data_IF_816637778925
#
_entry.id   IF_816637778925
#
_cell.length_a   1.000
_cell.length_b   1.000
_cell.length_c   1.000
_cell.angle_alpha   90.00
_cell.angle_beta   90.00
_cell.angle_gamma   90.00
#
_symmetry.space_group_name_H-M   'P 1'
#
loop_
_entity.id
_entity.type
_entity.pdbx_description
1 polymer ?
#
# COMPACT_ATOMS: atom_id res chain seq x y z
N UNK A 1 -16.51 -37.02 -8.18
CA UNK A 1 -15.70 -36.98 -7.10
C UNK A 1 -15.07 -35.61 -6.85
N UNK A 2 -15.80 -35.78 -5.44
CA UNK A 2 -14.85 -34.10 -5.06
C UNK A 2 -13.51 -34.05 -4.75
N UNK A 3 -12.69 -33.57 -5.48
CA UNK A 3 -11.48 -33.47 -4.91
C UNK A 3 -11.07 -32.70 -3.63
N UNK A 4 -10.01 -32.84 -2.68
CA UNK A 4 -9.68 -32.42 -1.55
C UNK A 4 -10.05 -31.02 -1.39
N UNK A 5 -9.34 -30.41 -2.66
CA UNK A 5 -9.23 -28.78 -2.59
C UNK A 5 -10.39 -28.42 -2.84
N UNK A 6 -11.76 -28.67 -3.46
CA UNK A 6 -13.31 -28.50 -3.67
C UNK A 6 -14.11 -28.46 -2.33
N UNK A 7 -13.68 -29.58 -1.29
CA UNK A 7 -13.97 -29.62 0.06
C UNK A 7 -13.21 -28.44 0.72
N UNK A 8 -12.16 -28.05 0.89
CA UNK A 8 -11.94 -27.13 1.63
C UNK A 8 -11.87 -25.55 1.43
N UNK A 9 -11.65 -25.69 0.32
CA UNK A 9 -12.24 -24.20 -0.51
C UNK A 9 -13.56 -24.04 -0.54
N UNK A 10 -14.72 -24.98 -0.53
CA UNK A 10 -16.04 -24.87 -0.45
C UNK A 10 -16.60 -24.38 -1.75
N UNK A 11 -15.77 -24.60 -3.30
CA UNK A 11 -15.96 -24.17 -4.74
C UNK A 11 -17.93 -24.05 -4.43
N UNK A 12 -17.99 -25.38 -4.47
CA UNK A 12 -19.79 -26.09 -4.46
C UNK A 12 -20.49 -24.62 -4.11
N UNK A 13 -20.54 -24.32 -2.49
CA UNK A 13 -21.33 -23.77 -1.54
C UNK A 13 -20.86 -22.05 -2.31
N UNK A 14 -19.70 -21.44 -2.92
CA UNK A 14 -19.58 -20.71 -3.36
C UNK A 14 -20.26 -20.20 -4.40
N UNK A 15 -20.73 -21.04 -5.00
CA UNK A 15 -21.00 -21.26 -6.67
C UNK A 15 -19.73 -21.25 -7.85
N UNK A 16 -18.72 -21.24 -7.60
CA UNK A 16 -17.41 -21.22 -8.34
C UNK A 16 -16.95 -22.36 -8.83
N UNK A 17 -15.88 -22.68 -9.89
CA UNK A 17 -15.67 -23.84 -10.75
C UNK A 17 -13.79 -23.56 -10.27
N UNK A 18 -12.93 -24.30 -10.29
CA UNK A 18 -11.74 -24.37 -10.08
C UNK A 18 -11.00 -24.02 -11.39
N UNK A 19 -11.32 -24.00 -12.53
CA UNK A 19 -10.96 -23.05 -13.81
C UNK A 19 -11.30 -21.53 -13.54
N UNK A 20 -12.43 -21.22 -13.05
CA UNK A 20 -13.23 -20.01 -12.87
C UNK A 20 -11.99 -19.32 -11.95
N UNK A 21 -11.65 -20.02 -10.64
CA UNK A 21 -11.12 -19.10 -9.54
C UNK A 21 -9.52 -19.30 -9.90
N UNK A 22 -9.44 -20.03 -11.11
CA UNK A 22 -7.40 -20.18 -11.52
C UNK A 22 -7.65 -18.55 -12.66
N UNK A 23 -8.79 -18.58 -13.71
CA UNK A 23 -8.34 -17.20 -14.16
C UNK A 23 -8.82 -16.18 -13.81
N UNK A 24 -9.34 -16.00 -12.19
CA UNK A 24 -9.65 -15.04 -11.68
C UNK A 24 -7.85 -14.66 -11.22
N UNK A 25 -7.36 -15.49 -10.53
CA UNK A 25 -5.88 -15.61 -10.14
C UNK A 25 -4.98 -14.82 -11.03
N UNK A 26 -5.08 -15.78 -12.25
CA UNK A 26 -4.40 -14.84 -13.26
C UNK A 26 -4.42 -13.15 -13.24
N UNK A 27 -5.72 -13.09 -13.44
CA UNK A 27 -6.45 -11.21 -14.06
C UNK A 27 -6.17 -10.59 -12.76
N UNK A 28 -5.84 -11.44 -11.14
CA UNK A 28 -5.41 -10.76 -9.96
C UNK A 28 -4.15 -10.23 -10.22
N UNK A 29 -3.48 -11.22 -10.54
CA UNK A 29 -1.58 -11.33 -10.57
C UNK A 29 -1.88 -10.24 -12.09
N UNK A 30 -2.53 -10.27 -12.76
CA UNK A 30 -2.05 -9.03 -13.92
C UNK A 30 -2.59 -7.45 -13.53
N UNK A 31 -3.33 -7.36 -12.60
CA UNK A 31 -3.42 -5.95 -11.99
C UNK A 31 -2.61 -5.56 -10.80
N UNK A 32 -1.73 -6.41 -10.03
CA UNK A 32 -0.99 -5.96 -9.40
C UNK A 32 0.31 -6.59 -9.52
N UNK A 33 0.96 -7.63 -10.71
CA UNK A 33 2.08 -7.42 -10.25
C UNK A 33 3.00 -6.32 -10.42
N UNK A 34 2.55 -5.22 -10.98
CA UNK A 34 3.50 -4.17 -10.78
C UNK A 34 4.47 -3.78 -9.93
N UNK A 35 3.70 -4.27 -8.75
CA UNK A 35 4.41 -3.98 -7.40
C UNK A 35 5.95 -4.87 -7.30
N UNK A 36 6.19 -5.56 -7.75
CA UNK A 36 7.59 -6.35 -7.99
C UNK A 36 8.32 -5.32 -8.51
N UNK A 37 7.87 -3.93 -9.36
CA UNK A 37 8.73 -3.03 -10.22
C UNK A 37 8.66 -1.54 -9.12
N UNK A 38 7.78 -1.72 -8.71
CA UNK A 38 7.70 -0.26 -7.82
C UNK A 38 7.67 -0.69 -6.01
N UNK A 39 7.67 -1.28 -5.66
CA UNK A 39 8.53 -1.81 -4.04
C UNK A 39 9.84 -1.90 -4.12
N UNK A 40 10.40 -2.62 -4.61
CA UNK A 40 11.77 -2.32 -5.06
C UNK A 40 12.54 -0.93 -5.29
N UNK A 41 11.45 -0.04 -6.23
CA UNK A 41 12.15 1.02 -6.72
C UNK A 41 12.20 2.10 -5.22
N UNK A 42 10.98 1.72 -4.62
CA UNK A 42 10.34 2.44 -3.27
C UNK A 42 11.56 2.28 -2.15
N UNK A 43 11.47 0.99 -1.92
CA UNK A 43 12.27 0.50 -0.52
C UNK A 43 13.91 0.60 -1.11
N UNK A 44 14.21 0.78 -2.50
CA UNK A 44 15.79 0.99 -2.80
C UNK A 44 16.10 2.51 -2.24
N UNK A 45 15.39 3.45 -2.03
CA UNK A 45 15.30 4.63 -1.46
C UNK A 45 15.94 4.84 0.00
N UNK A 46 15.69 3.63 0.26
CA UNK A 46 16.06 3.54 1.96
C UNK A 46 17.73 2.76 1.94
N UNK A 47 18.05 2.59 0.53
CA UNK A 47 19.63 2.17 0.62
C UNK A 47 19.60 0.25 0.67
N UNK A 48 18.19 -0.01 0.43
CA UNK A 48 18.37 -1.81 0.42
C UNK A 48 18.36 -1.95 -1.10
N UNK A 49 19.36 -3.26 -1.34
CA UNK A 49 19.73 -3.73 -2.47
C UNK A 49 18.03 -4.22 -3.18
N UNK A 50 18.10 -3.66 -4.15
CA UNK A 50 17.12 -3.43 -5.51
C UNK A 50 16.67 -5.36 -5.70
N UNK A 51 17.75 -5.68 -6.35
CA UNK A 51 17.49 -7.02 -6.35
C UNK A 51 17.12 -8.07 -5.84
N UNK A 52 17.81 -8.02 -4.75
CA UNK A 52 17.14 -8.62 -3.32
C UNK A 52 15.76 -8.66 -3.22
N UNK A 53 15.53 -7.05 -3.10
CA UNK A 53 13.87 -6.42 -2.83
C UNK A 53 13.06 -7.27 -3.56
N UNK A 54 13.23 -7.57 -5.18
CA UNK A 54 12.17 -7.82 -6.27
C UNK A 54 12.07 -9.25 -5.85
N UNK A 55 13.27 -10.22 -5.05
CA UNK A 55 12.55 -11.53 -4.91
C UNK A 55 12.01 -11.63 -3.66
N UNK A 56 12.57 -10.56 -2.46
CA UNK A 56 11.70 -10.50 -1.03
C UNK A 56 10.20 -9.78 -1.47
N UNK A 57 9.96 -9.17 -2.51
CA UNK A 57 8.47 -8.86 -3.14
C UNK A 57 7.73 -9.98 -3.34
N UNK A 58 8.15 -10.55 -4.28
CA UNK A 58 7.64 -11.78 -4.46
C UNK A 58 7.19 -13.35 -3.61
N UNK A 59 8.23 -13.78 -2.38
CA UNK A 59 8.20 -13.94 -1.59
C UNK A 59 6.80 -13.52 -0.88
N UNK A 60 7.10 -12.23 -0.46
CA UNK A 60 6.55 -11.92 1.02
C UNK A 60 5.23 -11.76 0.36
N UNK A 61 4.77 -11.37 -1.07
CA UNK A 61 3.12 -11.67 -1.77
C UNK A 61 2.53 -13.23 -1.58
N UNK A 62 3.26 -13.95 -1.66
CA UNK A 62 3.36 -15.54 -1.91
C UNK A 62 2.82 -15.95 -0.43
N UNK A 63 3.98 -15.25 0.19
CA UNK A 63 3.42 -15.82 1.96
C UNK A 63 2.05 -14.98 2.25
N UNK A 64 2.01 -14.36 2.44
CA UNK A 64 0.67 -13.14 2.46
C UNK A 64 -0.46 -13.89 1.87
N UNK A 65 -0.44 -13.85 0.75
CA UNK A 65 -1.73 -14.38 -0.17
C UNK A 65 -2.22 -16.22 0.37
N UNK A 66 -0.70 -17.33 0.80
CA UNK A 66 -1.01 -18.53 1.30
C UNK A 66 -1.75 -18.08 2.49
N UNK A 67 -1.27 -17.05 3.60
CA UNK A 67 -2.05 -17.01 4.90
C UNK A 67 -3.25 -16.36 4.56
N UNK A 68 -3.99 -15.52 3.77
CA UNK A 68 -4.82 -15.26 3.71
C UNK A 68 -5.52 -16.34 2.90
N UNK A 69 -5.13 -16.98 1.91
CA UNK A 69 -6.32 -18.09 1.45
C UNK A 69 -6.87 -19.17 2.59
N UNK A 70 -5.13 -19.73 3.37
CA UNK A 70 -5.91 -20.79 4.70
C UNK A 70 -6.54 -20.10 5.85
N UNK A 71 -6.15 -18.81 5.96
CA UNK A 71 -7.11 -18.54 7.24
C UNK A 71 -8.96 -18.23 6.85
N UNK A 72 -8.67 -17.30 6.29
CA UNK A 72 -10.07 -16.52 5.78
C UNK A 72 -10.57 -17.41 4.69
N UNK A 73 -10.23 -18.15 3.51
CA UNK A 73 -10.79 -19.08 2.00
C UNK A 73 -11.45 -17.68 1.28
N UNK A 74 -11.15 -16.56 1.08
CA UNK A 74 -11.15 -14.99 0.79
C UNK A 74 -10.78 -15.27 -0.54
N UNK A 75 -11.25 -14.22 -1.71
CA UNK A 75 -10.20 -14.01 -3.02
C UNK A 75 -9.36 -12.67 -2.55
N UNK A 76 -8.69 -12.51 -2.22
CA UNK A 76 -8.34 -11.41 -1.56
C UNK A 76 -6.05 -11.59 -1.51
N UNK A 77 -5.64 -11.00 -2.27
CA UNK A 77 -4.31 -11.15 -2.58
C UNK A 77 -3.67 -10.34 -1.65
N UNK A 78 -2.97 -10.38 -0.83
CA UNK A 78 -2.06 -9.67 0.09
C UNK A 78 -0.62 -9.25 -0.65
N UNK A 79 -0.01 -7.74 -0.42
CA UNK A 79 1.28 -7.99 -1.13
C UNK A 79 2.11 -6.75 -0.19
N UNK A 80 3.22 -6.49 -0.27
CA UNK A 80 3.77 -4.88 0.23
C UNK A 80 2.72 -4.01 0.01
N UNK A 81 2.28 -3.18 1.15
CA UNK A 81 1.54 -1.96 1.49
C UNK A 81 1.96 -0.85 0.90
N UNK A 82 2.07 -0.33 -0.47
CA UNK A 82 2.51 1.27 -1.29
C UNK A 82 2.63 2.25 -0.21
N UNK A 83 1.53 2.75 0.75
CA UNK A 83 0.94 3.84 1.30
C UNK A 83 2.21 3.78 2.16
N UNK A 84 2.37 2.49 3.00
CA UNK A 84 3.46 2.29 4.28
C UNK A 84 4.52 1.51 3.48
N UNK A 85 4.76 1.39 2.53
CA UNK A 85 6.30 1.29 1.79
C UNK A 85 6.63 2.89 1.57
N UNK A 86 6.26 3.64 1.01
CA UNK A 86 6.44 5.34 0.93
C UNK A 86 6.79 6.07 2.57
N UNK A 87 6.06 5.66 3.27
CA UNK A 87 5.92 6.00 4.58
C UNK A 87 7.46 5.18 5.61
N UNK A 88 7.67 4.67 5.19
CA UNK A 88 9.10 3.45 5.28
C UNK A 88 10.46 4.18 4.91
N UNK A 89 10.29 3.87 3.45
CA UNK A 89 11.33 4.54 2.73
C UNK A 89 11.77 5.99 2.85
N UNK A 90 10.67 6.88 2.24
CA UNK A 90 10.80 8.48 2.46
C UNK A 90 10.94 8.99 3.76
N UNK A 91 9.91 8.57 4.38
CA UNK A 91 9.65 9.81 5.61
C UNK A 91 11.00 8.86 7.07
N UNK A 92 10.56 7.62 7.27
CA UNK A 92 11.26 6.79 8.19
C UNK A 92 12.59 7.56 7.89
N UNK A 93 13.44 5.96 6.95
CA UNK A 93 14.96 6.02 6.57
C UNK A 93 15.02 7.02 5.77
N UNK A 94 14.53 8.01 4.99
CA UNK A 94 15.14 9.54 4.17
C UNK A 94 14.91 10.21 4.88
N UNK A 95 14.10 10.42 5.39
CA UNK A 95 13.54 11.88 6.20
C UNK A 95 13.77 11.91 7.94
N UNK A 96 14.16 10.72 8.56
CA UNK A 96 14.14 10.84 10.02
C UNK A 96 15.75 10.62 10.17
N UNK A 97 16.35 9.65 9.18
CA UNK A 97 18.02 9.16 9.25
C UNK A 97 18.07 7.67 9.60
N UNK A 98 16.60 7.20 9.89
CA UNK A 98 16.77 5.88 10.41
C UNK A 98 17.26 4.51 9.75
N UNK A 99 18.16 3.96 9.94
CA UNK A 99 18.76 2.67 9.11
C UNK A 99 17.44 2.09 8.68
N UNK A 100 17.64 1.21 7.86
CA UNK A 100 16.01 0.21 7.37
C UNK A 100 16.04 -0.77 8.02
N UNK A 101 16.88 -1.55 8.27
CA UNK A 101 17.19 -2.59 9.25
C UNK A 101 16.66 -2.03 10.90
N UNK A 102 16.72 -0.82 11.47
CA UNK A 102 15.59 -0.25 12.49
C UNK A 102 14.58 -0.23 12.18
N UNK A 103 14.26 0.47 11.24
CA UNK A 103 12.99 0.82 10.38
C UNK A 103 12.05 -1.01 9.99
N UNK A 104 12.77 -1.96 9.58
CA UNK A 104 12.31 -3.40 9.42
C UNK A 104 11.68 -3.68 11.13
N UNK A 105 12.72 -3.57 12.49
CA UNK A 105 12.18 -3.80 13.27
C UNK A 105 11.00 -3.09 13.72
N UNK A 106 10.92 -1.79 13.70
CA UNK A 106 9.70 -1.31 13.77
C UNK A 106 8.41 -1.41 12.64
N UNK A 107 8.29 -1.71 11.70
CA UNK A 107 7.49 -3.21 11.00
C UNK A 107 6.99 -4.27 11.75
N UNK A 108 8.01 -4.99 12.07
CA UNK A 108 8.11 -6.47 12.77
C UNK A 108 6.74 -5.96 14.39
N UNK A 109 7.41 -5.12 15.11
CA UNK A 109 6.31 -4.70 16.34
C UNK A 109 4.91 -4.08 16.19
N UNK A 110 5.36 -3.08 14.71
CA UNK A 110 3.58 -2.95 14.40
C UNK A 110 3.10 -4.16 14.11
N UNK A 111 3.56 -5.14 13.32
CA UNK A 111 2.86 -6.22 12.93
C UNK A 111 2.95 -6.99 14.24
N UNK A 112 3.40 -7.13 15.25
CA UNK A 112 2.75 -8.00 16.54
C UNK A 112 1.90 -7.31 17.27
N UNK A 113 1.90 -5.60 17.34
CA UNK A 113 0.60 -5.33 17.99
C UNK A 113 -0.60 -5.49 17.08
N UNK A 114 -0.67 -5.47 16.16
CA UNK A 114 -1.66 -5.70 15.11
C UNK A 114 -2.09 -6.89 15.09
N UNK A 115 -1.43 -7.96 14.96
CA UNK A 115 -1.51 -9.56 15.64
C UNK A 115 -2.43 -9.59 17.04
N UNK A 116 -1.77 -8.89 18.00
CA UNK A 116 -2.42 -9.08 19.14
C UNK A 116 -4.02 -8.08 19.18
N UNK A 117 -4.06 -6.68 18.69
CA UNK A 117 -5.09 -6.28 18.55
C UNK A 117 -6.43 -6.87 17.90
N UNK A 118 -5.62 -7.60 17.12
CA UNK A 118 -6.59 -8.40 15.72
C UNK A 118 -6.97 -9.51 16.62
N UNK A 119 -6.42 -10.31 17.88
CA UNK A 119 -7.22 -11.46 18.49
C UNK A 119 -7.44 -10.93 19.35
N UNK A 120 -7.78 -9.83 20.20
CA UNK A 120 -7.96 -9.45 21.59
C UNK A 120 -8.95 -8.53 21.56
N UNK A 121 -9.57 -8.21 20.00
CA UNK A 121 -10.68 -7.57 19.75
C UNK A 121 -10.93 -5.93 19.99
N UNK A 122 -9.83 -5.41 20.69
CA UNK A 122 -9.76 -3.97 21.00
C UNK A 122 -10.20 -3.06 19.52
N UNK A 123 -9.78 -3.70 18.47
CA UNK A 123 -9.73 -3.52 17.30
C UNK A 123 -10.86 -2.61 16.90
N UNK A 124 -11.97 -3.06 17.03
CA UNK A 124 -13.70 -2.26 17.37
C UNK A 124 -13.71 -1.08 17.95
N UNK A 125 -13.35 -1.11 18.97
CA UNK A 125 -12.96 0.01 19.97
C UNK A 125 -11.89 0.93 19.13
N UNK A 126 -10.71 0.70 18.73
CA UNK A 126 -9.70 1.66 18.18
C UNK A 126 -10.51 2.01 16.83
N UNK A 127 -10.79 1.36 15.85
CA UNK A 127 -11.74 1.68 14.43
C UNK A 127 -12.56 2.59 14.45
N UNK A 128 -13.60 2.56 16.03
CA UNK A 128 -14.58 3.14 15.99
C UNK A 128 -14.27 4.51 16.88
N UNK A 129 -13.35 4.50 17.45
CA UNK A 129 -12.50 5.65 17.51
C UNK A 129 -12.21 6.80 16.97
N UNK A 130 -11.99 6.37 15.54
CA UNK A 130 -11.21 7.37 14.25
C UNK A 130 -12.68 7.74 13.83
N UNK A 131 -12.88 9.20 13.91
CA UNK A 131 -14.36 9.58 12.82
C UNK A 131 -14.15 9.04 11.07
N UNK A 132 -15.30 8.80 10.40
CA UNK A 132 -15.49 8.26 9.37
C UNK A 132 -14.59 9.16 8.25
N UNK A 133 -15.12 10.78 8.59
CA UNK A 133 -14.11 11.82 7.48
C UNK A 133 -12.23 11.89 7.73
N UNK A 134 -12.14 11.31 9.01
CA UNK A 134 -10.38 11.08 9.03
C UNK A 134 -9.95 9.79 8.08
N UNK A 135 -10.97 9.00 8.34
CA UNK A 135 -10.53 7.79 7.45
C UNK A 135 -10.39 7.61 6.50
N UNK A 136 -11.31 8.63 5.90
CA UNK A 136 -11.41 8.85 3.52
C UNK A 136 -10.41 10.08 4.08
N UNK A 137 -9.49 10.96 4.95
CA UNK A 137 -9.39 11.89 5.18
C UNK A 137 -7.44 11.27 5.13
N UNK A 138 -7.03 10.33 6.20
CA UNK A 138 -6.28 9.54 5.87
C UNK A 138 -5.78 9.12 4.64
N UNK A 139 -6.58 7.94 3.70
CA UNK A 139 -6.78 7.01 2.43
C UNK A 139 -6.14 7.89 1.66
N UNK A 140 -6.89 9.15 1.09
CA UNK A 140 -6.65 10.45 0.36
C UNK A 140 -5.74 10.94 0.46
N UNK A 141 -5.27 11.75 1.53
CA UNK A 141 -4.17 11.57 1.73
C UNK A 141 -2.89 11.26 1.04
N UNK A 142 -2.83 10.16 2.13
CA UNK A 142 -2.05 8.68 1.54
C UNK A 142 -1.83 8.91 -0.10
N UNK A 143 -3.34 8.95 -0.67
CA UNK A 143 -3.07 9.06 -2.13
C UNK A 143 -2.54 10.28 -3.08
N UNK A 144 -2.74 11.30 -2.19
CA UNK A 144 -2.45 12.48 -2.72
C UNK A 144 -0.87 12.71 -2.55
N UNK A 145 -0.33 12.17 -1.43
CA UNK A 145 1.08 11.89 -1.33
C UNK A 145 2.02 10.95 -2.01
N UNK A 146 1.60 10.04 -2.41
CA UNK A 146 2.08 8.75 -3.20
C UNK A 146 2.30 9.50 -4.61
N UNK A 147 0.65 10.26 -4.82
CA UNK A 147 0.84 11.27 -6.26
C UNK A 147 2.13 11.91 -6.37
N UNK A 148 2.04 12.78 -5.02
CA UNK A 148 3.31 13.50 -5.31
C UNK A 148 4.45 13.13 -5.43
N UNK A 149 5.04 12.38 -4.50
CA UNK A 149 6.03 11.51 -4.78
C UNK A 149 6.10 11.14 -6.12
N UNK A 150 5.74 10.65 -6.90
CA UNK A 150 5.39 10.07 -8.05
C UNK A 150 5.65 11.32 -9.44
N UNK A 151 4.74 12.26 -9.08
CA UNK A 151 5.55 13.51 -9.93
C UNK A 151 6.80 14.33 -9.49
N UNK A 152 6.70 14.46 -8.47
CA UNK A 152 8.71 14.39 -7.89
C UNK A 152 9.49 13.63 -8.65
N UNK A 153 9.52 12.51 -8.37
CA UNK A 153 10.41 11.02 -9.14
C UNK A 153 10.56 11.88 -10.67
N UNK A 154 9.11 11.85 -11.23
CA UNK A 154 9.31 12.65 -12.42
C UNK A 154 10.00 13.37 -13.37
N UNK A 155 10.44 13.91 -12.40
CA UNK A 155 10.67 15.63 -12.50
C UNK A 155 9.77 16.79 -13.02
N UNK A 156 8.18 16.40 -12.97
CA UNK A 156 7.18 17.23 -13.61
C UNK A 156 7.22 18.18 -11.69
N UNK A 157 7.34 17.94 -10.62
CA UNK A 157 7.65 18.48 -9.59
C UNK A 157 8.68 19.00 -8.95
N UNK A 158 9.14 20.05 -8.43
CA UNK A 158 10.27 19.92 -8.17
C UNK A 158 10.45 20.84 -7.37
N UNK A 159 11.61 20.97 -6.70
CA UNK A 159 11.80 22.09 -5.17
C UNK A 159 12.18 23.48 -5.66
N UNK A 160 11.69 24.57 -5.12
CA UNK A 160 11.62 25.79 -5.41
C UNK A 160 11.84 26.77 -4.09
N UNK A 161 12.98 27.51 -3.47
CA UNK A 161 13.51 28.21 -2.56
C UNK A 161 12.07 28.84 -1.96
N UNK A 162 11.78 30.13 -3.30
CA UNK A 162 10.45 31.05 -2.50
C UNK A 162 8.96 30.29 -2.49
N UNK A 163 8.68 29.00 -3.76
CA UNK A 163 7.26 28.34 -3.43
C UNK A 163 7.11 27.24 -2.70
N UNK A 164 8.22 26.76 -2.05
CA UNK A 164 8.32 25.64 -1.95
C UNK A 164 8.74 24.35 -2.93
N UNK A 165 7.54 24.31 -3.94
CA UNK A 165 7.73 23.28 -4.98
C UNK A 165 7.45 24.69 -6.02
N UNK A 166 7.51 24.05 -7.33
CA UNK A 166 7.42 24.44 -8.92
C UNK A 166 7.35 23.36 -9.59
N UNK A 167 6.59 24.12 -11.06
CA UNK A 167 6.85 23.02 -12.49
C UNK A 167 8.20 22.34 -12.69
N UNK A 168 8.65 21.69 -12.88
CA UNK A 168 10.25 21.00 -13.54
C UNK A 168 9.90 22.16 -15.00
N UNK A 169 11.31 21.28 -15.75
CA UNK A 169 11.55 21.30 -17.01
C UNK A 169 10.21 20.33 -17.77
N UNK A 170 9.52 20.52 -18.24
CA UNK A 170 8.46 19.65 -19.22
C UNK A 170 9.28 19.29 -20.26
N UNK A 171 10.05 20.10 -21.00
CA UNK A 171 10.62 20.11 -21.93
C UNK A 171 11.67 18.91 -22.01
N UNK A 172 12.53 18.51 -20.97
CA UNK A 172 13.24 17.27 -20.85
C UNK A 172 12.77 15.74 -20.70
N UNK A 173 13.68 15.27 -21.79
CA UNK A 173 13.50 13.83 -22.10
C UNK A 173 12.81 13.45 -20.91
N UNK A 174 13.38 13.04 -19.79
CA UNK A 174 12.96 12.34 -18.39
C UNK A 174 11.11 12.86 -18.05
N UNK A 175 10.92 13.85 -17.97
CA UNK A 175 9.76 14.57 -17.91
C UNK A 175 8.35 14.49 -18.87
N UNK A 176 9.23 14.16 -20.08
CA UNK A 176 8.19 13.92 -21.19
C UNK A 176 7.38 12.70 -21.33
N UNK A 177 8.72 11.85 -21.02
CA UNK A 177 9.04 10.10 -21.17
C UNK A 177 7.93 9.74 -19.91
N UNK A 178 7.88 10.39 -18.98
CA UNK A 178 6.92 9.97 -17.84
C UNK A 178 6.00 10.69 -17.98
N UNK A 179 5.64 11.76 -18.49
CA UNK A 179 4.20 12.30 -19.00
C UNK A 179 3.26 11.76 -19.85
N UNK A 180 4.01 10.96 -20.81
CA UNK A 180 3.01 10.37 -21.64
C UNK A 180 2.97 8.60 -21.07
N UNK A 181 3.72 8.46 -20.01
CA UNK A 181 3.34 7.17 -19.19
C UNK A 181 2.00 7.58 -19.05
N UNK A 182 2.17 8.49 -17.87
CA UNK A 182 0.58 8.94 -17.17
C UNK A 182 -0.03 9.21 -17.83
N UNK A 183 -0.35 9.60 -19.34
CA UNK A 183 -1.46 9.71 -20.09
C UNK A 183 -1.87 8.34 -21.03
N UNK A 184 -1.00 7.33 -20.81
CA UNK A 184 -0.91 5.94 -21.65
C UNK A 184 -2.35 5.45 -20.23
N UNK A 185 -1.09 5.32 -19.05
CA UNK A 185 -1.94 4.57 -18.18
C UNK A 185 -3.23 5.29 -17.97
N UNK A 186 -3.71 6.41 -17.43
CA UNK A 186 -4.85 7.03 -17.80
C UNK A 186 -5.63 6.53 -19.02
N UNK A 187 -5.05 6.72 -20.19
CA UNK A 187 -6.40 6.13 -20.92
C UNK A 187 -6.33 4.71 -21.13
N UNK A 188 -5.59 4.00 -20.71
CA UNK A 188 -6.07 2.24 -20.33
C UNK A 188 -6.74 2.12 -19.33
N UNK A 189 -6.96 2.74 -18.62
CA UNK A 189 -7.53 3.18 -17.17
C UNK A 189 -8.93 3.36 -17.73
N UNK A 190 -9.28 4.27 -18.08
CA UNK A 190 -10.12 5.03 -18.69
C UNK A 190 -10.96 4.51 -19.86
N UNK A 191 -10.37 3.48 -20.85
CA UNK A 191 -10.69 2.10 -21.39
C UNK A 191 -11.18 0.67 -20.45
N UNK A 192 -11.18 0.90 -19.30
CA UNK A 192 -11.49 -0.33 -18.12
C UNK A 192 -10.44 -1.61 -18.48
N UNK A 193 -8.99 -1.00 -18.90
CA UNK A 193 -8.20 -2.59 -19.50
C UNK A 193 -7.65 -2.33 -18.22
N UNK A 194 -8.16 -3.68 -17.82
CA UNK A 194 -7.83 -4.11 -16.41
C UNK A 194 -6.00 -4.26 -15.91
N UNK A 195 -5.31 -4.76 -16.70
CA UNK A 195 -3.78 -4.65 -16.18
C UNK A 195 -2.86 -3.34 -16.89
N UNK A 196 -3.55 -2.07 -17.10
CA UNK A 196 -3.58 -1.04 -17.03
C UNK A 196 -1.85 -0.70 -16.94
N UNK A 197 -2.07 -0.49 -15.61
CA UNK A 197 -0.62 -0.40 -14.62
C UNK A 197 0.55 -1.02 -15.33
N UNK A 198 0.39 -2.37 -15.27
CA UNK A 198 1.68 -3.21 -15.74
C UNK A 198 2.18 -3.27 -17.30
N UNK A 199 0.83 -3.07 -18.09
CA UNK A 199 1.28 -2.48 -19.40
C UNK A 199 1.86 -1.13 -19.67
N UNK A 200 1.74 -0.51 -19.13
CA UNK A 200 1.75 0.42 -18.80
C UNK A 200 3.64 0.75 -18.74
N UNK A 201 4.09 -0.31 -17.60
CA UNK A 201 5.96 -0.15 -17.15
C UNK A 201 6.34 -0.69 -17.99
N UNK A 202 5.29 -2.16 -18.52
CA UNK A 202 6.14 -2.74 -19.84
C UNK A 202 6.54 -1.76 -21.10
N UNK A 203 5.72 -1.12 -21.80
CA UNK A 203 5.50 -0.61 -22.56
C UNK A 203 6.55 0.52 -22.73
N UNK A 204 6.96 1.24 -21.21
CA UNK A 204 7.62 2.54 -21.10
C UNK A 204 8.85 1.66 -20.77
N UNK A 205 9.13 0.56 -20.23
CA UNK A 205 10.27 0.08 -19.96
C UNK A 205 11.43 -0.15 -21.58
N UNK A 206 10.35 -0.59 -22.46
CA UNK A 206 10.18 -1.15 -23.91
C UNK A 206 10.87 0.26 -24.47
N UNK A 207 10.54 1.46 -24.52
CA UNK A 207 10.89 2.69 -25.27
C UNK A 207 11.99 3.42 -24.68
N UNK A 208 12.37 2.59 -22.89
CA UNK A 208 13.01 3.62 -22.29
C UNK A 208 15.01 2.49 -22.52
N UNK A 209 14.71 1.75 -23.22
CA UNK A 209 15.69 0.54 -23.98
C UNK A 209 16.29 1.64 -25.08
N UNK A 210 15.89 2.31 -25.36
CA UNK A 210 15.78 2.94 -26.81
C UNK A 210 15.84 4.72 -26.85
N UNK A 211 15.36 5.32 -25.55
CA UNK A 211 15.28 6.57 -25.68
C UNK A 211 16.47 6.77 -24.74
N UNK A 212 17.22 8.66 -24.53
CA UNK A 212 17.91 8.69 -23.60
C UNK A 212 17.68 10.06 -22.93
N UNK A 213 18.24 9.99 -21.72
CA UNK A 213 18.17 11.29 -20.41
C UNK A 213 18.78 12.05 -21.45
N UNK A 214 18.62 13.79 -20.67
CA UNK A 214 18.82 14.54 -20.93
C UNK A 214 20.79 14.61 -20.55
N UNK A 215 21.01 14.02 -19.88
CA UNK A 215 22.88 13.77 -20.18
C UNK A 215 23.24 12.78 -21.40
N UNK A 216 22.41 12.12 -22.02
CA UNK A 216 22.96 11.27 -23.28
C UNK A 216 22.90 9.85 -23.02
N UNK A 217 23.03 9.51 -21.90
CA UNK A 217 22.68 7.74 -21.23
C UNK A 217 21.37 7.45 -21.31
N UNK A 218 21.16 6.09 -21.93
CA UNK A 218 19.91 5.42 -22.20
C UNK A 218 19.03 5.09 -20.59
N UNK A 219 18.05 5.53 -21.14
CA UNK A 219 16.73 5.61 -19.75
C UNK A 219 16.94 3.90 -19.01
N UNK A 220 16.68 3.05 -19.72
CA UNK A 220 17.20 1.79 -18.92
C UNK A 220 17.95 0.84 -20.19
N UNK A 221 18.44 -0.35 -19.27
CA UNK A 221 19.94 -1.03 -19.89
C UNK A 221 18.95 -2.55 -20.36
N UNK A 222 19.30 -2.82 -21.41
CA UNK A 222 18.79 -3.98 -21.78
C UNK A 222 19.46 -5.35 -20.97
N UNK A 223 18.66 -6.20 -20.40
CA UNK A 223 19.31 -7.03 -19.48
C UNK A 223 20.05 -7.98 -20.34
N UNK A 224 21.39 -8.87 -19.45
CA UNK A 224 21.94 -9.97 -20.40
C UNK A 224 21.60 -11.26 -20.63
N UNK A 225 20.00 -11.23 -19.59
CA UNK A 225 19.63 -12.45 -19.75
C UNK A 225 18.14 -11.99 -19.19
N UNK A 226 17.22 -12.75 -20.08
CA UNK A 226 15.83 -12.88 -19.67
C UNK A 226 15.29 -14.21 -18.69
N UNK A 227 16.14 -14.69 -18.17
CA UNK A 227 16.12 -15.82 -16.96
C UNK A 227 16.74 -15.82 -16.08
N UNK A 228 16.97 -15.57 -14.90
CA UNK A 228 17.90 -15.83 -13.80
C UNK A 228 17.37 -17.09 -12.61
N UNK A 229 18.18 -17.70 -12.08
CA UNK A 229 17.97 -17.81 -10.34
C UNK A 229 17.29 -16.62 -9.71
N UNK A 230 16.52 -17.05 -8.88
CA UNK A 230 15.98 -15.68 -7.57
C UNK A 230 17.62 -14.89 -7.28
N UNK A 231 17.23 -13.64 -6.77
CA UNK A 231 18.71 -13.53 -6.05
C UNK A 231 18.46 -13.48 -4.32
N UNK A 232 19.40 -13.90 -4.23
CA UNK A 232 19.63 -14.40 -2.80
C UNK A 232 18.99 -13.06 -1.99
N UNK A 233 18.33 -13.32 -0.49
CA UNK A 233 17.97 -12.52 0.00
C UNK A 233 18.65 -12.27 1.41
N UNK A 234 19.87 -12.86 1.73
CA UNK A 234 20.56 -13.07 2.88
C UNK A 234 21.03 -11.56 3.13
N UNK A 235 21.06 -10.67 2.31
CA UNK A 235 21.22 -9.28 2.65
C UNK A 235 19.87 -8.63 3.27
N UNK A 236 19.21 -8.95 3.41
CA UNK A 236 17.61 -8.69 3.99
C UNK A 236 16.87 -9.65 4.65
N UNK A 237 17.44 -10.63 4.84
CA UNK A 237 16.38 -12.11 5.44
C UNK A 237 17.04 -11.69 7.13
N UNK A 238 16.06 -11.43 7.47
CA UNK A 238 16.20 -11.37 9.44
C UNK A 238 17.15 -10.01 9.54
N UNK A 239 17.31 -9.20 9.06
CA UNK A 239 18.34 -8.12 9.32
C UNK A 239 17.46 -7.13 10.11
N UNK A 240 16.54 -7.36 11.31
CA UNK A 240 15.97 -6.36 12.14
C UNK A 240 16.81 -5.98 12.89
N UNK A 241 17.01 -4.74 13.63
CA UNK A 241 17.46 -3.95 14.51
C UNK A 241 16.58 -4.64 15.83
N UNK A 242 16.06 -5.49 16.39
CA UNK A 242 15.23 -6.08 17.11
C UNK A 242 15.74 -4.76 18.64
N UNK A 243 16.53 -4.20 18.79
CA UNK A 243 17.14 -3.71 20.26
C UNK A 243 16.42 -2.04 20.13
N UNK A 244 16.44 -1.59 19.23
CA UNK A 244 16.40 0.25 18.45
C UNK A 244 15.01 0.08 19.13
N UNK A 245 13.76 -0.19 19.11
CA UNK A 245 12.62 0.31 19.44
C UNK A 245 12.73 0.33 21.25
N UNK A 246 13.60 -0.38 21.47
CA UNK A 246 14.11 0.23 23.28
C UNK A 246 15.33 1.23 23.27
N UNK A 247 16.04 1.10 22.49
CA UNK A 247 17.14 2.16 22.63
C UNK A 247 16.68 2.99 22.41
N UNK A 248 15.65 3.56 21.58
CA UNK A 248 14.93 5.03 20.88
C UNK A 248 13.57 4.80 21.15
N UNK A 249 13.30 4.26 21.97
CA UNK A 249 11.50 4.71 22.29
C UNK A 249 10.73 5.73 22.10
N UNK A 250 11.23 6.84 22.16
CA UNK A 250 10.91 8.11 22.57
C UNK A 250 10.54 8.06 20.43
N UNK A 251 11.22 8.00 19.40
CA UNK A 251 11.24 7.78 17.76
C UNK A 251 10.77 6.78 17.81
N UNK A 252 10.60 5.38 18.18
CA UNK A 252 9.94 4.38 17.61
C UNK A 252 8.78 4.00 17.93
N UNK A 253 7.99 4.82 19.07
CA UNK A 253 6.70 4.28 19.41
C UNK A 253 5.51 5.11 18.60
N UNK A 254 5.76 6.43 18.24
CA UNK A 254 4.82 7.12 17.19
C UNK A 254 5.00 6.65 16.09
N UNK A 255 6.18 6.09 15.33
CA UNK A 255 6.13 5.61 14.45
C UNK A 255 5.51 3.78 14.14
N UNK A 256 5.58 3.33 14.91
CA UNK A 256 4.92 1.74 15.25
C UNK A 256 3.56 2.22 14.99
N UNK A 257 2.84 3.29 15.77
CA UNK A 257 1.72 3.61 16.29
C UNK A 257 0.85 4.22 14.28
N UNK A 258 1.63 5.24 13.93
CA UNK A 258 1.57 5.33 12.52
C UNK A 258 1.32 4.54 11.89
N UNK A 259 2.43 3.16 11.81
CA UNK A 259 2.35 2.37 10.34
C UNK A 259 1.32 1.27 11.13
N UNK A 260 0.48 0.94 12.41
CA UNK A 260 -0.22 0.73 13.01
C UNK A 260 -2.03 1.03 12.54
N UNK A 261 -1.66 2.16 12.84
CA UNK A 261 -3.01 3.09 11.95
C UNK A 261 -2.87 2.91 10.37
N UNK A 262 -1.88 2.87 9.89
CA UNK A 262 -2.07 2.74 8.30
C UNK A 262 -2.35 1.68 8.09
N UNK A 263 -1.87 0.63 8.22
CA UNK A 263 -2.27 -0.74 8.04
C UNK A 263 -4.10 -1.11 9.09
N UNK A 264 -3.79 -1.22 9.40
CA UNK A 264 -5.45 -1.13 10.29
C UNK A 264 -6.65 -0.32 9.60
N UNK A 265 -6.25 0.81 8.99
CA UNK A 265 -7.53 1.31 8.30
C UNK A 265 -7.24 1.07 6.87
N UNK A 266 -6.12 0.85 6.24
CA UNK A 266 -6.44 0.48 4.83
C UNK A 266 -7.04 -1.00 4.05
N UNK A 267 -6.04 -2.10 5.24
CA UNK A 267 -6.26 -3.25 5.09
C UNK A 267 -8.05 -3.09 5.89
N UNK A 268 -9.04 -2.63 6.79
CA UNK A 268 -10.04 -2.43 6.75
C UNK A 268 -11.29 -2.19 5.49
N UNK A 269 -10.37 -0.72 5.30
CA UNK A 269 -11.32 -0.52 4.20
C UNK A 269 -11.33 -1.14 3.01
N UNK A 270 -10.10 -1.96 2.66
CA UNK A 270 -10.05 -2.77 1.67
C UNK A 270 -10.62 -3.95 1.79
N UNK A 271 -10.63 -4.49 3.27
CA UNK A 271 -11.47 -5.97 2.57
C UNK A 271 -13.00 -5.70 3.19
N UNK A 272 -13.41 -4.54 3.61
CA UNK A 272 -14.72 -4.62 3.71
C UNK A 272 -15.03 -4.03 2.09
N UNK A 273 -14.74 -3.42 1.26
CA UNK A 273 -14.86 -2.65 -0.36
C UNK A 273 -14.85 -4.18 -0.86
N UNK A 274 -14.20 -5.33 -1.05
CA UNK A 274 -14.09 -6.34 -1.59
C UNK A 274 -15.15 -7.54 -1.16
N UNK A 275 -15.85 -7.21 0.14
CA UNK A 275 -16.52 -8.37 0.97
C UNK A 275 -17.79 -7.95 0.45
N UNK A 276 -17.96 -6.83 0.13
CA UNK A 276 -19.17 -6.30 -0.62
C UNK A 276 -18.96 -6.70 -2.43
N UNK A 277 -18.43 -6.45 -2.86
CA UNK A 277 -18.29 -6.58 -4.06
C UNK A 277 -18.18 -8.90 -4.27
N UNK A 278 -17.65 -9.32 -3.44
CA UNK A 278 -17.56 -10.54 -3.18
C UNK A 278 -18.81 -11.28 -2.45
N UNK A 279 -19.69 -10.49 -2.39
CA UNK A 279 -21.02 -11.21 -1.84
C UNK A 279 -21.04 -11.73 -0.25
N UNK A 280 -19.93 -11.34 0.45
CA UNK A 280 -19.33 -12.14 1.93
C UNK A 280 -19.87 -11.32 2.63
N UNK A 281 -20.91 -10.13 2.32
CA UNK A 281 -21.85 -9.31 3.78
C UNK A 281 -22.11 -9.91 4.03
N UNK A 282 -22.81 -10.43 5.16
CA UNK A 282 -23.77 -10.79 6.07
C UNK A 282 -25.06 -9.68 5.73
N UNK A 283 -26.50 -9.92 6.24
CA UNK A 283 -27.95 -9.69 5.67
C UNK A 283 -27.41 -7.89 6.65
N UNK A 284 -26.90 -8.33 7.99
CA UNK A 284 -26.79 -7.26 8.86
C UNK A 284 -25.71 -5.75 8.27
N UNK A 285 -25.11 -6.49 7.24
CA UNK A 285 -23.96 -5.58 6.44
C UNK A 285 -22.66 -5.70 6.99
N UNK A 286 -22.34 -6.73 8.19
CA UNK A 286 -20.97 -6.92 8.68
C UNK A 286 -20.28 -7.97 7.53
N UNK A 287 -19.04 -7.71 7.57
CA UNK A 287 -18.28 -9.09 7.08
C UNK A 287 -17.90 -9.90 7.57
N UNK A 288 -17.97 -10.73 7.37
CA UNK A 288 -18.00 -12.63 8.10
C UNK A 288 -16.38 -12.76 7.95
N UNK A 289 -15.93 -13.13 8.73
CA UNK A 289 -14.58 -13.34 9.11
C UNK A 289 -13.34 -12.38 8.93
N UNK A 290 -14.18 -11.19 8.70
CA UNK A 290 -13.17 -9.82 8.88
C UNK A 290 -12.03 -9.99 9.63
N UNK A 291 -12.30 -10.74 10.93
CA UNK A 291 -11.36 -11.28 12.30
C UNK A 291 -9.86 -11.85 11.58
N UNK A 292 -10.42 -12.73 10.90
CA UNK A 292 -9.31 -13.77 10.55
C UNK A 292 -8.72 -13.17 9.39
N UNK A 293 -8.88 -11.93 8.62
CA UNK A 293 -9.05 -11.51 7.44
C UNK A 293 -7.42 -10.15 7.68
N UNK A 294 -8.01 -9.77 9.17
CA UNK A 294 -6.81 -9.08 9.97
C UNK A 294 -5.75 -9.47 10.53
N UNK A 295 -6.06 -10.92 10.92
CA UNK A 295 -5.05 -11.69 11.81
C UNK A 295 -4.30 -12.22 10.46
N UNK A 296 -4.80 -12.69 9.58
CA UNK A 296 -3.79 -12.90 8.34
C UNK A 296 -3.25 -11.97 7.69
N UNK A 297 -3.57 -10.90 7.81
CA UNK A 297 -2.67 -9.80 7.27
C UNK A 297 -1.56 -9.17 8.37
N UNK A 298 -2.06 -9.33 9.74
CA UNK A 298 -1.23 -8.84 10.45
C UNK A 298 0.01 -9.74 10.68
N UNK A 299 -0.09 -10.88 10.24
CA UNK A 299 0.83 -12.22 10.28
C UNK A 299 1.79 -12.09 8.83
N UNK A 300 1.10 -11.75 7.92
CA UNK A 300 1.47 -11.40 6.40
C UNK A 300 3.07 -9.89 7.10
N UNK A 301 2.29 -9.08 7.49
CA UNK A 301 3.48 -7.88 7.45
C UNK A 301 4.52 -8.64 8.56
N UNK A 302 4.33 -9.48 9.60
CA UNK A 302 5.28 -10.16 10.41
C UNK A 302 6.09 -10.61 9.48
N UNK A 303 5.61 -11.60 8.71
CA UNK A 303 6.49 -12.76 7.82
C UNK A 303 7.36 -11.14 6.75
N UNK A 304 6.52 -10.44 6.32
CA UNK A 304 7.25 -9.14 5.32
C UNK A 304 8.21 -8.79 6.12
N UNK A 305 8.53 -8.07 7.28
CA UNK A 305 9.58 -8.06 7.74
C UNK A 305 10.67 -8.40 8.62
N UNK A 306 10.61 -9.99 8.38
CA UNK A 306 11.22 -10.68 8.87
C UNK A 306 12.23 -11.22 7.15
N UNK A 307 11.67 -10.76 5.92
CA UNK A 307 11.74 -11.20 4.76
C UNK A 307 12.76 -9.70 4.28
N UNK A 308 12.43 -8.82 4.81
CA UNK A 308 13.04 -7.51 4.81
C UNK A 308 12.54 -6.89 3.39
N UNK A 309 11.25 -6.82 3.77
CA UNK A 309 10.17 -5.16 3.02
C UNK A 309 9.30 -5.11 4.10
N UNK A 310 8.67 -3.60 4.20
CA UNK A 310 7.85 -3.06 5.18
C UNK A 310 6.65 -3.81 4.45
N UNK A 311 5.25 -3.05 6.07
CA UNK A 311 4.12 -3.57 5.74
C UNK A 311 3.21 -4.43 4.88
N UNK A 312 2.69 -5.16 5.02
CA UNK A 312 2.05 -5.51 3.79
C UNK A 312 0.16 -5.53 4.02
N UNK A 313 -0.88 -5.67 3.19
CA UNK A 313 -1.60 -5.72 3.13
C UNK A 313 -2.66 -5.66 2.20
N UNK A 314 -3.92 -5.71 2.25
CA UNK A 314 -5.04 -6.46 1.24
C UNK A 314 -5.03 -5.47 0.22
N UNK A 315 -5.12 -6.18 -1.08
CA UNK A 315 -4.66 -5.09 -2.25
C UNK A 315 -6.12 -5.21 -2.81
N UNK A 316 -6.64 -3.80 -3.40
CA UNK A 316 -7.92 -3.34 -3.67
C UNK A 316 -7.79 -4.29 -4.94
N UNK A 317 -6.87 -4.22 -5.92
CA UNK A 317 -7.14 -4.89 -7.17
C UNK A 317 -7.71 -6.18 -7.15
N UNK A 318 -7.48 -7.14 -6.26
CA UNK A 318 -8.11 -8.42 -6.05
C UNK A 318 -9.56 -8.27 -6.36
N UNK A 319 -10.40 -6.70 -6.84
CA UNK A 319 -11.46 -6.87 -7.23
C UNK A 319 -11.33 -7.43 -8.54
N UNK A 320 -10.38 -7.04 -9.45
CA UNK A 320 -10.59 -7.19 -11.06
C UNK A 320 -11.07 -9.13 -11.22
N UNK A 321 -9.91 -9.76 -9.91
CA UNK A 321 -10.48 -11.59 -9.93
C UNK A 321 -11.45 -11.45 -9.60
N UNK A 322 -12.33 -10.92 -8.58
CA UNK A 322 -13.82 -11.07 -7.93
C UNK A 322 -14.60 -10.92 -8.85
N UNK A 323 -14.20 -9.57 -10.07
CA UNK A 323 -14.99 -9.09 -11.46
C UNK A 323 -14.93 -10.84 -12.30
N UNK A 324 -14.04 -11.43 -12.32
CA UNK A 324 -13.63 -12.41 -12.72
C UNK A 324 -14.38 -13.91 -12.75
N UNK A 325 -14.74 -13.52 -11.48
CA UNK A 325 -15.96 -14.29 -10.69
C UNK A 325 -15.14 -15.39 -9.69
N UNK A 326 -14.04 -14.58 -9.35
CA UNK A 326 -13.05 -15.22 -8.29
C UNK A 326 -14.20 -15.19 -6.83
N UNK A 327 -13.63 -16.58 -5.85
CA UNK A 327 -14.77 -16.09 -4.51
C UNK A 327 -14.01 -17.01 -3.40
N UNK A 328 -12.84 -17.40 -3.69
CA UNK A 328 -12.31 -18.66 -2.57
C UNK A 328 -11.03 -17.97 -2.63
N UNK A 329 -10.48 -18.61 -1.67
CA UNK A 329 -9.01 -18.53 -1.41
C UNK A 329 -7.72 -19.44 -2.27
N UNK A 330 -8.62 -20.26 -3.44
CA UNK A 330 -7.69 -20.24 -4.74
C UNK A 330 -7.51 -19.46 -5.51
N UNK A 331 -8.02 -18.26 -5.38
CA UNK A 331 -7.51 -17.07 -6.15
C UNK A 331 -6.16 -16.59 -5.74
N UNK A 332 -6.19 -16.31 -4.07
CA UNK A 332 -4.43 -15.84 -3.90
C UNK A 332 -3.70 -16.25 -3.83
N UNK A 333 -3.75 -17.93 -3.60
CA UNK A 333 -2.88 -19.64 -3.94
C UNK A 333 -1.89 -19.50 -5.36
N UNK A 334 -3.18 -18.74 -6.71
CA UNK A 334 -2.70 -19.12 -7.87
C UNK A 334 -1.80 -17.63 -7.68
N UNK A 335 -2.22 -16.54 -7.36
CA UNK A 335 -1.71 -15.49 -7.60
C UNK A 335 -0.43 -15.38 -6.74
N UNK A 336 -0.40 -16.23 -5.22
CA UNK A 336 1.22 -16.47 -5.00
C UNK A 336 2.35 -17.72 -5.87
N UNK A 337 1.50 -18.37 -6.32
CA UNK A 337 2.20 -19.53 -7.31
C UNK A 337 2.91 -18.64 -8.41
N UNK A 338 2.02 -17.81 -8.86
CA UNK A 338 2.19 -16.44 -9.83
C UNK A 338 3.72 -15.25 -9.57
N UNK A 339 3.59 -14.84 -8.64
CA UNK A 339 4.70 -14.23 -7.77
C UNK A 339 6.57 -14.99 -7.77
N UNK A 340 6.20 -16.12 -7.22
CA UNK A 340 6.97 -17.13 -7.51
C UNK A 340 7.34 -17.42 -8.38
N UNK A 341 6.63 -18.09 -9.59
CA UNK A 341 7.39 -17.91 -10.94
C UNK A 341 7.39 -16.80 -11.54
N UNK A 342 7.77 -15.83 -11.32
CA UNK A 342 8.19 -14.53 -11.70
C UNK A 342 9.28 -13.78 -11.29
N UNK A 343 9.74 -14.90 -10.14
CA UNK A 343 11.22 -14.86 -9.36
C UNK A 343 12.22 -15.00 -11.11
N UNK A 344 11.56 -16.08 -11.75
CA UNK A 344 12.72 -16.61 -12.58
C UNK A 344 13.03 -15.15 -14.17
N UNK A 345 12.56 -14.21 -13.73
CA UNK A 345 12.40 -13.63 -14.92
C UNK A 345 12.61 -11.97 -14.15
N UNK A 346 13.95 -12.33 -13.15
CA UNK A 346 14.03 -10.79 -12.34
C UNK A 346 14.94 -10.05 -12.96
N UNK A 347 15.41 -10.35 -14.18
CA UNK A 347 16.36 -9.30 -15.11
C UNK A 347 15.62 -8.84 -15.89
N UNK A 348 14.49 -8.95 -15.90
CA UNK A 348 13.93 -7.82 -16.87
C UNK A 348 12.88 -7.50 -15.86
N UNK A 349 12.53 -7.40 -14.91
CA UNK A 349 12.15 -6.98 -13.83
C UNK A 349 12.88 -5.53 -13.32
N UNK A 350 14.10 -6.23 -12.60
CA UNK A 350 15.32 -5.39 -12.00
C UNK A 350 15.63 -4.05 -13.81
N UNK A 351 15.61 -4.52 -14.67
CA UNK A 351 15.82 -3.31 -16.02
C UNK A 351 14.32 -2.16 -16.15
N UNK A 352 13.73 -2.42 -15.36
CA UNK A 352 12.19 -1.48 -15.08
C UNK A 352 13.06 -0.37 -14.47
N UNK A 353 13.40 0.88 -15.43
CA UNK A 353 13.34 1.92 -15.07
C UNK A 353 12.96 3.00 -13.89
N UNK A 354 13.30 3.93 -13.10
CA UNK A 354 12.16 4.86 -12.29
C UNK A 354 11.12 5.23 -12.48
N UNK A 355 11.74 6.00 -13.73
CA UNK A 355 10.78 7.13 -14.60
C UNK A 355 9.60 5.92 -15.13
N UNK A 356 9.75 4.75 -15.62
CA UNK A 356 9.03 4.21 -15.94
C UNK A 356 7.65 3.67 -15.04
N UNK A 357 7.82 3.88 -13.39
CA UNK A 357 7.43 3.40 -12.19
C UNK A 357 6.46 4.47 -11.92
N UNK A 358 6.93 5.83 -12.28
CA UNK A 358 6.10 7.28 -11.63
C UNK A 358 4.62 7.25 -12.12
N UNK A 359 4.56 6.97 -13.52
CA UNK A 359 2.46 6.66 -14.06
C UNK A 359 2.32 5.69 -13.14
N UNK A 360 2.91 4.57 -12.77
CA UNK A 360 1.86 3.64 -11.79
C UNK A 360 1.75 4.81 -10.18
N UNK A 361 2.89 4.85 -9.21
CA UNK A 361 2.81 6.11 -8.29
C UNK A 361 1.13 6.34 -8.50
N UNK A 362 1.29 7.76 -9.44
CA UNK A 362 0.28 8.91 -9.71
C UNK A 362 -0.77 8.22 -9.96
N UNK A 363 -1.08 6.59 -10.75
CA UNK A 363 -2.28 6.19 -10.73
C UNK A 363 -2.89 5.84 -9.42
N UNK A 364 -2.11 5.20 -8.57
CA UNK A 364 -2.11 4.61 -7.39
C UNK A 364 -2.89 5.15 -6.51
N UNK A 365 -1.80 7.00 -6.40
CA UNK A 365 -2.23 7.55 -5.33
C UNK A 365 -4.23 8.27 -5.79
N UNK A 366 -4.54 8.11 -7.01
CA UNK A 366 -5.87 8.85 -7.36
C UNK A 366 -6.58 7.43 -7.36
N UNK A 367 -6.40 6.15 -7.32
CA UNK A 367 -7.26 5.37 -6.79
C UNK A 367 -7.70 5.25 -5.39
N UNK A 368 -6.49 5.83 -4.50
CA UNK A 368 -6.48 5.82 -3.20
C UNK A 368 -7.46 6.93 -2.29
N UNK A 369 -7.55 7.91 -3.93
CA UNK A 369 -8.49 9.04 -3.21
C UNK A 369 -9.63 8.78 -3.53
N UNK A 370 -10.69 7.53 -4.31
CA UNK A 370 -11.51 7.29 -4.46
C UNK A 370 -12.91 7.32 -3.37
N UNK A 371 -11.70 7.20 -2.06
CA UNK A 371 -12.89 7.17 -0.78
C UNK A 371 -13.50 8.71 -0.74
N UNK A 372 -13.03 10.20 -0.62
CA UNK A 372 -13.86 10.75 -1.17
C UNK A 372 -15.08 11.09 -1.77
N UNK A 373 -15.42 10.56 -3.01
CA UNK A 373 -16.74 10.19 -2.87
C UNK A 373 -17.68 10.43 -1.56
N UNK A 374 -17.04 9.56 -0.38
CA UNK A 374 -17.96 9.01 0.57
C UNK A 374 -18.09 10.34 1.62
N UNK A 375 -17.56 11.21 1.20
CA UNK A 375 -17.21 12.41 1.78
C UNK A 375 -18.41 13.31 1.77
N UNK A 376 -19.43 13.87 2.73
CA UNK A 376 -20.60 14.68 2.71
C UNK A 376 -20.02 15.95 2.76
N UNK A 377 -19.87 16.27 1.45
CA UNK A 377 -19.37 17.90 1.01
C UNK A 377 -19.83 18.93 1.54
N UNK A 378 -21.10 19.19 1.91
CA UNK A 378 -22.15 19.87 2.38
C UNK A 378 -22.04 20.18 4.32
N UNK A 379 -21.49 19.12 4.86
CA UNK A 379 -20.78 19.19 6.18
C UNK A 379 -19.07 19.74 6.41
N UNK A 380 -19.13 20.48 6.69
CA UNK A 380 -17.90 21.45 7.19
C UNK A 380 -17.33 20.46 8.43
N UNK A 381 -18.05 19.95 8.87
CA UNK A 381 -17.72 19.07 10.44
C UNK A 381 -17.03 17.80 10.41
N UNK A 382 -17.14 17.08 8.53
CA UNK A 382 -16.47 16.56 7.54
C UNK A 382 -14.92 16.58 6.83
N UNK A 383 -15.82 17.65 6.28
CA UNK A 383 -14.74 18.58 5.12
C UNK A 383 -13.41 18.80 5.22
N UNK A 384 -13.83 19.86 6.65
CA UNK A 384 -12.66 20.97 7.10
C UNK A 384 -11.31 19.62 7.70
N UNK A 385 -11.67 18.77 8.83
CA UNK A 385 -10.76 18.09 9.35
C UNK A 385 -10.16 16.99 8.22
N UNK A 386 -11.00 16.79 6.83
CA UNK A 386 -10.49 15.82 6.06
C UNK A 386 -9.29 16.65 5.09
N UNK A 387 -9.86 18.12 4.90
CA UNK A 387 -8.51 18.95 3.83
C UNK A 387 -7.43 18.56 4.51
N UNK A 388 -7.81 19.27 6.18
CA UNK A 388 -6.07 19.70 6.92
C UNK A 388 -5.08 18.05 6.81
N UNK A 389 -6.40 17.43 6.94
CA UNK A 389 -5.35 15.53 6.75
C UNK A 389 -4.57 15.56 5.78
N UNK A 390 -5.45 15.92 4.47
CA UNK A 390 -5.10 15.48 3.13
C UNK A 390 -3.62 16.38 2.90
N UNK A 391 -3.82 17.72 3.39
CA UNK A 391 -3.55 18.87 2.73
C UNK A 391 -1.61 18.53 3.24
N UNK A 392 -1.63 18.71 4.73
CA UNK A 392 -0.31 18.52 5.57
C UNK A 392 0.45 17.27 4.86
N UNK A 393 -0.45 16.03 4.81
CA UNK A 393 0.31 15.11 4.56
C UNK A 393 0.96 14.95 3.10
N UNK A 394 0.12 15.45 2.07
CA UNK A 394 0.73 15.56 0.86
C UNK A 394 2.02 16.99 0.61
N UNK A 395 1.65 17.97 1.71
CA UNK A 395 2.58 19.35 1.55
C UNK A 395 4.20 18.97 2.21
N UNK A 396 3.81 18.08 3.83
CA UNK A 396 4.54 17.85 4.32
C UNK A 396 5.62 16.54 4.16
N UNK A 397 5.21 15.86 3.93
CA UNK A 397 5.41 14.31 3.53
C UNK A 397 5.54 13.62 4.91
N UNK A 398 4.79 14.02 6.04
CA UNK A 398 4.44 13.36 7.13
C UNK A 398 2.98 13.28 7.15
N UNK A 399 2.94 12.13 7.19
CA UNK A 399 1.18 10.90 7.70
C UNK A 399 1.02 11.42 8.91
N UNK A 400 1.81 11.78 9.98
CA UNK A 400 1.50 11.54 11.30
C UNK A 400 1.02 12.70 11.84
N UNK A 401 1.67 14.16 11.15
CA UNK A 401 1.25 15.31 11.07
C UNK A 401 -0.44 15.20 10.84
N UNK A 402 -0.05 14.96 9.26
CA UNK A 402 -1.56 15.27 8.52
C UNK A 402 -2.68 14.77 9.49
N UNK A 403 -2.58 13.70 9.95
CA UNK A 403 -3.24 12.86 10.98
C UNK A 403 -3.73 13.63 12.01
N UNK A 404 -2.56 13.71 12.69
CA UNK A 404 -2.97 14.76 13.91
C UNK A 404 -3.28 16.05 13.93
N UNK A 405 -2.99 16.75 12.87
CA UNK A 405 -4.49 18.26 12.38
C UNK A 405 -5.21 17.52 12.02
N UNK A 406 -5.81 16.69 11.14
CA UNK A 406 -6.74 16.55 11.12
C UNK A 406 -8.20 15.43 12.64
N UNK A 407 -7.51 15.08 13.18
CA UNK A 407 -8.34 14.84 14.54
C UNK A 407 -8.36 16.25 15.48
N UNK A 408 -7.00 16.92 15.38
CA UNK A 408 -7.64 18.20 16.28
C UNK A 408 -8.42 19.43 15.32
N UNK A 409 -8.48 19.51 14.13
CA UNK A 409 -9.58 19.79 14.07
C UNK A 409 -10.72 19.31 14.21
N UNK A 410 -10.75 18.33 13.99
CA UNK A 410 -12.32 17.13 13.94
C UNK A 410 -12.55 17.89 15.56
N UNK A 411 -11.94 17.50 16.49
CA UNK A 411 -12.57 17.79 18.09
C UNK A 411 -12.84 19.06 18.54
N UNK A 412 -11.75 20.25 17.59
CA UNK A 412 -11.65 21.46 17.80
C UNK A 412 -13.17 22.06 17.32
N UNK A 413 -13.79 21.78 16.41
CA UNK A 413 -15.27 22.17 15.45
C UNK A 413 -16.01 21.43 16.47
N UNK A 414 -16.39 20.09 17.12
CA UNK A 414 -17.01 19.81 17.83
C UNK A 414 -17.34 20.21 18.55
N UNK A 415 -16.23 20.48 20.24
CA UNK A 415 -16.08 20.93 20.94
C UNK A 415 -16.69 22.81 20.85
N UNK A 416 -16.38 23.46 19.49
CA UNK A 416 -17.23 24.85 19.40
C UNK A 416 -18.45 24.85 19.22
N UNK A 417 -18.62 23.34 18.61
CA UNK A 417 -20.44 23.61 18.24
C UNK A 417 -21.15 23.06 19.44
N UNK A 418 -20.84 22.80 20.66
CA UNK A 418 -21.06 22.43 22.17
C UNK A 418 -21.68 21.11 21.79
N UNK A 419 -21.01 20.30 20.86
CA UNK A 419 -21.27 18.89 20.70
C UNK A 419 -20.36 17.76 21.09
N UNK A 420 -19.43 18.02 21.66
CA UNK A 420 -18.26 17.25 23.03
C UNK A 420 -18.52 15.85 23.09
N UNK A 421 -20.13 16.09 23.09
CA UNK A 421 -20.96 14.44 23.96
C UNK A 421 -21.05 13.72 22.93
N UNK A 422 -20.73 13.81 21.75
CA UNK A 422 -20.69 13.05 20.56
C UNK A 422 -19.41 12.60 20.14
N UNK A 423 -18.64 13.49 20.96
CA UNK A 423 -16.92 12.59 21.03
C UNK A 423 -16.76 11.52 21.54
N UNK A 424 -16.31 10.30 21.17
CA UNK A 424 -15.82 8.61 21.97
C UNK A 424 -14.79 8.97 22.61
N UNK A 425 -14.73 8.36 23.98
CA UNK A 425 -13.86 8.66 24.55
C UNK A 425 -12.65 7.90 24.05
N UNK A 426 -12.52 7.05 22.86
CA UNK A 426 -11.29 6.98 22.42
C UNK A 426 -10.94 7.87 21.30
N UNK A 427 -11.73 8.42 20.65
CA UNK A 427 -11.20 9.76 20.40
C UNK A 427 -10.59 10.85 21.06
N UNK A 428 -11.12 11.17 22.24
CA UNK A 428 -10.32 11.70 22.70
C UNK A 428 -8.89 11.62 23.41
N UNK A 429 -8.61 9.91 23.51
CA UNK A 429 -7.37 9.25 23.68
C UNK A 429 -7.00 9.58 22.48
N UNK A 430 -7.03 9.21 21.75
CA UNK A 430 -6.68 9.86 20.27
C UNK A 430 -6.18 11.03 19.83
N UNK A 431 -6.50 12.07 20.04
CA UNK A 431 -6.77 13.94 20.45
C UNK A 431 -5.48 13.97 21.33
N UNK A 432 -5.87 13.56 22.72
CA UNK A 432 -4.77 13.97 23.71
C UNK A 432 -3.01 13.65 23.31
N UNK A 433 -3.45 12.08 22.83
CA UNK A 433 -1.98 11.38 22.12
C UNK A 433 -1.34 12.62 20.76
N UNK A 434 -2.27 13.13 20.66
CA UNK A 434 -1.75 12.93 18.89
C UNK A 434 -1.68 14.90 19.52
N UNK A 435 -1.92 15.58 20.16
CA UNK A 435 -1.69 16.94 20.50
C UNK A 435 -0.26 17.26 21.45
N UNK A 436 -0.03 15.64 22.24
CA UNK A 436 1.39 15.56 22.55
C UNK A 436 2.37 15.01 21.94
N UNK A 437 2.02 14.71 21.07
CA UNK A 437 2.84 14.02 19.43
C UNK A 437 3.49 15.61 18.96
N UNK A 438 2.07 16.81 18.61
CA UNK A 438 2.14 17.79 17.81
C UNK A 438 3.58 18.86 18.63
N UNK A 439 3.44 18.64 20.39
CA UNK A 439 4.02 19.58 20.85
C UNK A 439 5.04 18.95 21.10
N UNK A 440 5.43 17.71 20.65
CA UNK A 440 6.82 17.12 21.10
C UNK A 440 7.68 17.22 19.94
N UNK A 441 7.48 17.07 18.66
CA UNK A 441 7.87 17.41 17.56
C UNK A 441 8.23 18.02 17.03
#
# INVERSE_FOLDING_TARGET
MTTPAEKFFKLRERKTTLPREIAAGFTTFATMSYILAVNPAILGLAGMDKAALVTVTALATAFGCVVMALLTNMPIAVAPAMGSNTYFAVLVCVGMGTDWREALALVFYNGLFFLLISITGVREKIIAGVPRALQIGLQAGIGMFIAFFGLKNAGIIVGNPNTLVTAGDITSPECLFALCGIALVSILTCKKFRPAIIATIALMTLVAFFATDSQGRKMAQIPDAIFSLPHGISETFMQLDWAYPFRDFRRAMPVILMLLFLDLFDTIATVVALGRRSGMMSEDGQMKNIGRALVADATATIGGAMLGTSTTGAYVESAAGIEAGGRTGIVPLVVAALFLLSLFISPLINAIPAAATAPALVLVGIMMMQGLKDLKFDDLDEVIPTFFCMMIMALTFKISEGFAFGIIAYTLILVAKKRAREIRRTTWLIFVVMCLFVALS
#
